data_IF_755600860429
#
_entry.id   IF_755600860429
#
_cell.length_a   1.000
_cell.length_b   1.000
_cell.length_c   1.000
_cell.angle_alpha   90.00
_cell.angle_beta   90.00
_cell.angle_gamma   90.00
#
_symmetry.space_group_name_H-M   'P 1'
#
loop_
_entity.id
_entity.type
_entity.pdbx_description
1 polymer ?
#
# COMPACT_ATOMS: atom_id res chain seq x y z
N UNK A 1 16.52 8.78 5.92
CA UNK A 1 17.09 9.39 4.66
C UNK A 1 16.95 9.18 3.04
N UNK A 2 15.78 10.00 3.16
CA UNK A 2 15.64 9.95 1.70
C UNK A 2 16.48 10.43 0.67
N UNK A 3 17.48 9.38 0.04
CA UNK A 3 18.54 9.65 -0.21
C UNK A 3 18.93 9.18 -1.73
N UNK A 4 18.54 10.99 -2.17
CA UNK A 4 18.94 10.52 -3.62
C UNK A 4 18.45 10.27 -4.67
N UNK A 5 17.69 9.40 -4.73
CA UNK A 5 16.43 8.82 -6.08
C UNK A 5 15.87 9.49 -6.86
N UNK A 6 15.10 10.60 -5.96
CA UNK A 6 14.58 11.86 -6.33
C UNK A 6 14.69 12.54 -7.89
N UNK A 7 16.36 12.72 -8.20
CA UNK A 7 16.48 13.89 -9.23
C UNK A 7 15.50 13.98 -10.20
N UNK A 8 15.21 14.12 -11.14
CA UNK A 8 14.23 14.95 -11.68
C UNK A 8 13.87 16.27 -11.13
N UNK A 9 14.59 17.03 -12.36
CA UNK A 9 14.20 18.44 -12.50
C UNK A 9 12.50 18.72 -12.49
N UNK A 10 11.85 19.33 -11.35
CA UNK A 10 10.33 19.57 -11.32
C UNK A 10 10.19 20.89 -12.49
N UNK A 11 9.91 20.65 -12.97
CA UNK A 11 8.68 21.78 -13.89
C UNK A 11 7.59 21.43 -13.48
N UNK A 12 6.21 22.66 -12.95
CA UNK A 12 5.60 22.73 -12.18
C UNK A 12 4.53 22.49 -13.44
N UNK A 13 3.87 21.07 -13.23
CA UNK A 13 2.43 20.85 -13.70
C UNK A 13 1.61 20.09 -12.93
N UNK A 14 0.81 20.60 -12.68
CA UNK A 14 -0.46 19.70 -11.79
C UNK A 14 -0.99 18.69 -12.85
N UNK A 15 -1.75 17.42 -12.26
CA UNK A 15 -2.94 16.54 -12.91
C UNK A 15 -2.34 15.63 -13.86
N UNK A 16 -1.36 14.37 -13.77
CA UNK A 16 -1.36 13.30 -14.65
C UNK A 16 -1.81 12.03 -13.54
N UNK A 17 -2.94 12.22 -14.03
CA UNK A 17 -3.55 10.69 -13.12
C UNK A 17 -2.96 9.75 -12.38
N UNK A 18 -2.79 10.72 -11.16
CA UNK A 18 -1.98 9.81 -10.07
C UNK A 18 -3.07 8.28 -9.50
N UNK A 19 -4.47 8.46 -10.01
CA UNK A 19 -5.51 7.61 -9.99
C UNK A 19 -5.24 6.30 -10.75
N UNK A 20 -4.49 6.47 -12.01
CA UNK A 20 -4.33 5.31 -12.78
C UNK A 20 -2.81 5.12 -12.07
N UNK A 21 -1.87 5.89 -11.71
CA UNK A 21 -0.72 5.25 -11.34
C UNK A 21 -1.10 4.21 -9.93
N UNK A 22 -2.04 4.51 -8.73
CA UNK A 22 -2.82 3.66 -7.90
C UNK A 22 -3.08 2.82 -8.28
N UNK A 23 -4.04 2.66 -9.45
CA UNK A 23 -5.29 1.66 -9.19
C UNK A 23 -4.02 1.10 -10.90
N UNK A 24 -3.35 1.08 -11.05
CA UNK A 24 -2.56 0.02 -11.34
C UNK A 24 -1.34 -0.37 -10.60
N UNK A 25 -0.57 -0.27 -9.45
CA UNK A 25 -0.52 -0.33 -8.05
C UNK A 25 -0.99 -1.40 -7.58
N UNK A 26 -2.34 -0.99 -7.42
CA UNK A 26 -3.43 -1.80 -6.58
C UNK A 26 -3.85 -3.50 -7.45
N UNK A 27 -3.94 -3.28 -9.10
CA UNK A 27 -4.79 -3.78 -9.54
C UNK A 27 -3.95 -5.28 -10.08
N UNK A 28 -2.57 -5.31 -9.15
CA UNK A 28 -1.92 -6.45 -9.25
C UNK A 28 -2.55 -7.68 -8.77
N UNK A 29 -3.43 -7.32 -8.02
CA UNK A 29 -3.96 -8.40 -6.85
C UNK A 29 -5.38 -9.15 -7.62
N UNK A 30 -5.87 -8.34 -8.84
CA UNK A 30 -6.50 -8.79 -9.29
C UNK A 30 -6.27 -10.06 -10.11
N UNK A 31 -4.96 -10.26 -10.62
CA UNK A 31 -4.49 -11.13 -11.62
C UNK A 31 -3.48 -12.12 -10.75
N UNK A 32 -3.37 -11.96 -9.45
CA UNK A 32 -2.11 -12.48 -9.05
C UNK A 32 -3.07 -12.51 -7.06
N UNK A 33 -3.04 -13.33 -6.60
CA UNK A 33 -3.65 -13.59 -4.99
C UNK A 33 -2.73 -13.83 -4.08
N UNK A 34 -2.92 -12.99 -3.01
CA UNK A 34 -2.08 -13.35 -1.85
C UNK A 34 -2.48 -14.08 -1.60
N UNK A 35 -1.74 -15.13 -0.44
CA UNK A 35 -1.85 -16.43 0.17
C UNK A 35 -2.78 -16.06 1.86
N UNK A 36 -3.86 -16.23 1.43
CA UNK A 36 -4.50 -16.97 3.38
C UNK A 36 -3.97 -18.55 3.87
N UNK A 37 -3.70 -18.23 5.14
CA UNK A 37 -3.51 -19.93 5.84
C UNK A 37 -4.38 -19.23 6.76
N UNK A 38 -5.28 -19.72 7.11
CA UNK A 38 -6.32 -19.70 8.06
C UNK A 38 -6.41 -18.34 8.62
N UNK A 39 -6.56 -17.95 9.57
CA UNK A 39 -7.02 -16.53 10.00
C UNK A 39 -5.97 -15.16 9.34
N UNK A 40 -4.69 -15.79 8.47
CA UNK A 40 -3.88 -14.59 7.86
C UNK A 40 -3.86 -14.69 7.14
N UNK A 41 -3.49 -13.13 5.99
CA UNK A 41 -2.88 -13.33 4.38
C UNK A 41 -1.74 -12.86 5.41
N UNK A 42 -0.61 -13.34 4.18
CA UNK A 42 0.72 -13.47 4.30
C UNK A 42 1.52 -12.93 3.19
N UNK A 43 2.21 -12.26 2.78
CA UNK A 43 3.27 -12.20 1.91
C UNK A 43 4.24 -13.04 1.50
N UNK A 44 4.02 -13.79 0.75
CA UNK A 44 4.73 -14.68 -0.05
C UNK A 44 5.72 -14.21 -1.50
N UNK A 45 6.45 -12.90 -1.10
CA UNK A 45 7.88 -12.38 -1.45
C UNK A 45 7.32 -12.38 -3.10
N UNK A 46 6.34 -12.32 -3.21
CA UNK A 46 5.84 -11.92 -4.72
C UNK A 46 6.00 -10.31 -5.17
N UNK A 47 6.71 -10.35 -6.15
CA UNK A 47 7.30 -8.81 -6.71
C UNK A 47 6.45 -8.38 -6.92
N UNK A 48 5.45 -7.93 -7.97
CA UNK A 48 3.99 -7.65 -8.38
C UNK A 48 3.14 -7.04 -7.51
N UNK A 49 3.45 -8.25 -6.39
CA UNK A 49 1.90 -7.68 -5.12
C UNK A 49 2.83 -7.03 -3.58
N UNK A 50 4.13 -6.46 -3.95
CA UNK A 50 4.61 -5.79 -3.23
C UNK A 50 4.42 -4.60 -2.60
N UNK A 51 3.74 -4.27 -4.00
CA UNK A 51 3.17 -2.42 -3.41
C UNK A 51 2.20 -2.50 -2.92
N UNK A 52 1.00 -3.38 -3.44
CA UNK A 52 -0.65 -4.02 -2.94
C UNK A 52 -0.25 -4.27 -1.38
N UNK A 53 0.93 -5.10 -0.85
CA UNK A 53 0.70 -6.14 0.69
C UNK A 53 1.11 -4.65 1.59
N UNK A 54 2.14 -3.72 0.98
CA UNK A 54 2.78 -3.00 2.09
C UNK A 54 1.27 -1.72 2.23
N UNK A 55 0.43 -1.62 1.35
CA UNK A 55 -0.24 -0.24 1.31
C UNK A 55 -1.60 -0.65 2.39
N UNK A 56 -2.16 -2.27 1.82
CA UNK A 56 -3.73 -2.80 2.58
C UNK A 56 -2.90 -3.39 3.96
N UNK A 57 -1.59 -3.01 4.78
CA UNK A 57 -1.53 -4.12 5.81
C UNK A 57 -1.90 -3.31 7.33
N UNK A 58 -2.31 -3.86 7.86
CA UNK A 58 -3.44 -3.74 8.82
C UNK A 58 -2.74 -3.17 10.07
N UNK A 59 -1.84 -3.16 10.11
CA UNK A 59 -0.77 -2.53 11.09
C UNK A 59 0.17 -0.70 10.68
N UNK A 60 -0.53 -0.34 9.47
CA UNK A 60 0.46 0.73 8.88
C UNK A 60 -1.22 1.52 8.80
N UNK A 61 -0.23 2.90 9.49
CA UNK A 61 -1.71 4.06 9.51
C UNK A 61 -1.43 5.49 9.26
N UNK A 62 -0.37 5.33 8.65
CA UNK A 62 -0.33 6.94 7.74
C UNK A 62 0.43 6.12 6.83
N UNK A 63 0.71 7.22 5.20
CA UNK A 63 0.77 7.16 4.07
C UNK A 63 1.32 8.37 3.34
N UNK A 64 2.63 8.38 3.06
CA UNK A 64 2.88 9.64 2.28
C UNK A 64 3.54 9.13 0.84
N UNK A 65 2.80 9.86 -0.36
CA UNK A 65 3.24 9.82 -1.47
C UNK A 65 3.92 10.98 -2.09
N UNK A 66 5.16 10.77 -2.82
CA UNK A 66 5.48 11.36 -3.21
C UNK A 66 5.47 11.42 -5.18
N UNK A 67 5.49 12.24 -6.05
CA UNK A 67 5.34 11.72 -7.37
C UNK A 67 6.19 13.11 -7.91
N UNK A 68 6.86 12.76 -8.86
CA UNK A 68 7.59 13.94 -9.99
C UNK A 68 7.36 13.21 -11.45
N UNK A 69 7.61 13.97 -12.68
CA UNK A 69 7.89 14.03 -13.95
C UNK A 69 9.21 13.89 -14.34
N UNK A 70 9.59 13.14 -15.01
CA UNK A 70 10.91 13.15 -15.71
C UNK A 70 10.44 12.73 -17.34
N UNK A 71 10.57 14.16 -18.20
CA UNK A 71 10.64 14.49 -19.38
C UNK A 71 9.31 13.39 -19.50
N UNK A 72 8.82 12.52 -20.44
CA UNK A 72 7.79 11.96 -20.43
C UNK A 72 7.18 10.62 -19.87
N UNK A 73 7.91 10.58 -18.82
CA UNK A 73 7.97 9.29 -17.61
C UNK A 73 7.47 9.93 -16.46
N UNK A 74 6.54 9.06 -16.01
CA UNK A 74 6.11 10.01 -14.08
C UNK A 74 6.73 8.16 -12.84
N UNK A 75 7.32 9.20 -12.03
CA UNK A 75 8.03 8.28 -10.77
C UNK A 75 7.30 9.17 -10.37
N UNK A 76 6.53 7.51 -9.24
CA UNK A 76 5.56 7.72 -7.87
C UNK A 76 6.11 6.90 -7.02
N UNK A 77 6.24 7.38 -6.38
CA UNK A 77 6.27 6.25 -4.56
C UNK A 77 5.84 6.41 -3.75
N UNK A 78 5.09 6.03 -2.75
CA UNK A 78 4.35 5.84 -1.35
C UNK A 78 5.03 4.79 -1.08
N UNK A 79 4.95 5.46 0.47
CA UNK A 79 5.55 4.91 2.01
C UNK A 79 4.77 4.83 2.88
N UNK A 80 4.39 3.95 3.81
CA UNK A 80 3.94 3.35 5.13
C UNK A 80 4.82 4.15 6.50
N UNK A 81 4.46 4.33 7.42
CA UNK A 81 4.63 4.24 8.41
C UNK A 81 5.16 2.46 8.83
N UNK A 82 5.13 2.03 8.12
CA UNK A 82 5.65 0.62 8.59
C UNK A 82 7.28 0.35 7.77
N UNK A 83 7.97 -0.63 7.39
CA UNK A 83 8.85 -0.73 7.30
C UNK A 83 8.27 -2.07 5.97
N UNK A 84 9.35 -2.03 5.13
CA UNK A 84 8.62 -2.87 3.67
C UNK A 84 8.91 -4.44 4.15
N UNK A 85 7.83 -4.76 3.80
CA UNK A 85 7.07 -6.27 4.12
C UNK A 85 8.15 -7.56 3.46
N UNK A 86 8.91 -7.96 4.28
CA UNK A 86 9.61 -9.34 4.14
C UNK A 86 8.43 -10.95 3.55
N UNK A 87 9.41 -11.56 3.10
CA UNK A 87 8.55 -12.75 3.22
C UNK A 87 8.37 -13.44 4.36
N UNK A 88 7.15 -14.05 4.10
CA UNK A 88 6.12 -14.89 5.12
C UNK A 88 5.70 -13.60 6.56
N UNK A 89 5.82 -12.67 5.51
CA UNK A 89 5.28 -11.49 6.98
C UNK A 89 4.11 -10.49 6.91
N UNK A 90 2.95 -10.75 7.91
CA UNK A 90 1.85 -10.72 8.18
C UNK A 90 1.15 -9.53 7.20
N UNK A 91 0.24 -9.18 6.41
CA UNK A 91 -0.68 -7.87 5.90
C UNK A 91 -1.34 -8.09 6.67
N UNK A 92 -2.40 -8.59 6.84
CA UNK A 92 -3.71 -8.43 7.49
C UNK A 92 -3.82 -10.28 8.31
N UNK A 93 -5.02 -9.73 9.21
CA UNK A 93 -5.59 -10.77 10.09
C UNK A 93 -7.22 -10.66 8.81
N UNK A 94 -7.67 -12.27 8.74
CA UNK A 94 -8.88 -12.71 8.12
C UNK A 94 -9.64 -12.42 9.39
N UNK A 95 -10.87 -11.54 9.21
CA UNK A 95 -11.62 -11.27 10.49
C UNK A 95 -13.21 -11.90 10.46
N UNK A 96 -13.47 -12.40 11.54
CA UNK A 96 -14.59 -13.22 11.93
C UNK A 96 -15.98 -12.24 11.59
N UNK A 97 -16.25 -11.26 11.78
CA UNK A 97 -16.81 -9.96 11.79
C UNK A 97 -16.03 -8.60 11.08
N UNK A 98 -16.90 -7.78 10.82
CA UNK A 98 -16.52 -6.48 10.02
C UNK A 98 -15.53 -6.12 10.26
N UNK A 99 -14.76 -5.79 11.53
CA UNK A 99 -13.47 -5.28 11.88
C UNK A 99 -12.98 -5.65 13.38
N UNK A 100 -11.90 -5.98 13.79
CA UNK A 100 -11.54 -6.64 15.14
C UNK A 100 -10.48 -5.33 15.54
N UNK A 101 -11.02 -4.17 16.44
CA UNK A 101 -9.79 -3.29 16.08
C UNK A 101 -9.09 -3.30 17.31
N UNK A 102 -7.93 -2.57 17.47
CA UNK A 102 -7.02 -2.56 18.58
C UNK A 102 -7.93 -1.80 19.83
N UNK A 103 -7.22 -1.61 20.96
CA UNK A 103 -7.64 -1.40 21.89
C UNK A 103 -7.92 0.51 21.87
N UNK A 104 -9.10 1.21 22.31
CA UNK A 104 -9.10 2.23 22.08
C UNK A 104 -9.39 2.99 20.35
N UNK A 105 -9.75 1.80 19.90
CA UNK A 105 -10.07 2.23 18.21
C UNK A 105 -11.67 1.90 18.04
N UNK A 106 -12.51 2.50 17.42
CA UNK A 106 -13.57 2.04 16.88
C UNK A 106 -13.94 1.72 15.52
N UNK A 107 -14.28 0.99 15.23
CA UNK A 107 -14.68 0.21 13.93
C UNK A 107 -15.63 1.05 13.73
N UNK A 108 -15.58 1.67 11.88
CA UNK A 108 -16.28 1.94 10.93
C UNK A 108 -16.94 0.85 10.31
N UNK A 109 -18.23 0.59 10.63
CA UNK A 109 -19.04 -0.65 9.97
C UNK A 109 -19.28 -0.22 8.51
N UNK A 110 -19.39 1.07 8.13
CA UNK A 110 -19.61 1.23 6.19
C UNK A 110 -18.19 0.95 6.08
N UNK A 111 -17.07 1.40 6.39
CA UNK A 111 -15.47 1.53 5.66
C UNK A 111 -14.78 0.04 5.62
N UNK A 112 -15.47 -0.75 7.13
CA UNK A 112 -14.51 -2.11 7.62
C UNK A 112 -13.28 -1.41 8.14
N UNK A 113 -13.06 -0.40 8.29
CA UNK A 113 -11.83 0.14 8.88
C UNK A 113 -11.67 0.64 10.41
N UNK A 114 -10.48 0.63 10.93
CA UNK A 114 -10.45 1.00 12.31
C UNK A 114 -9.80 2.17 12.60
N UNK A 115 -10.84 3.17 13.50
CA UNK A 115 -10.41 4.64 13.49
C UNK A 115 -10.07 5.07 14.81
#
# INVERSE_FOLDING_TARGET
KISNHFRCFSEYFFDENIRAVITSLIGNIDNEALSANGNAVRYQGRPNLKAYANLVRDTASQIGCAWNRCGENYIMFCLTNQPQLRNNQGVYSVGSRVCECPSGKKCDQWEGLCK
#
